data_IF_237601014321
#
_entry.id   IF_237601014321
#
_cell.length_a   1.000
_cell.length_b   1.000
_cell.length_c   1.000
_cell.angle_alpha   90.00
_cell.angle_beta   90.00
_cell.angle_gamma   90.00
#
_symmetry.space_group_name_H-M   'P 1'
#
loop_
_entity.id
_entity.type
_entity.pdbx_description
1 polymer ?
#
# COMPACT_ATOMS: atom_id res chain seq x y z
N UNK A 1 13.02 -28.10 -2.81
CA UNK A 1 11.59 -27.51 -2.45
C UNK A 1 11.51 -26.54 -1.66
N UNK A 2 11.53 -26.83 -0.30
CA UNK A 2 11.00 -26.18 0.91
C UNK A 2 11.79 -24.62 1.21
N UNK A 3 13.24 -24.01 0.33
CA UNK A 3 13.94 -22.98 0.23
C UNK A 3 13.58 -22.10 -0.25
N UNK A 4 12.47 -22.45 -1.58
CA UNK A 4 11.88 -21.16 -2.83
C UNK A 4 10.69 -20.94 -2.18
N UNK A 5 9.89 -21.85 -1.62
CA UNK A 5 8.49 -21.06 -0.54
C UNK A 5 9.01 -20.27 0.43
N UNK A 6 10.24 -20.35 1.63
CA UNK A 6 10.48 -19.20 2.17
C UNK A 6 11.02 -18.26 2.06
N UNK A 7 11.89 -18.20 0.82
CA UNK A 7 11.83 -16.84 -0.07
C UNK A 7 10.88 -15.94 -0.44
N UNK A 8 9.96 -16.61 -1.17
CA UNK A 8 9.03 -15.84 -1.26
C UNK A 8 7.83 -15.24 -0.62
N UNK A 9 7.88 -16.09 0.47
CA UNK A 9 6.99 -15.55 1.71
C UNK A 9 7.29 -14.42 2.01
N UNK A 10 8.66 -14.83 2.40
CA UNK A 10 9.53 -13.85 3.25
C UNK A 10 9.86 -12.38 2.21
N UNK A 11 10.28 -12.20 0.69
CA UNK A 11 10.11 -11.28 0.20
C UNK A 11 8.64 -10.71 0.29
N UNK A 12 7.39 -11.26 0.30
CA UNK A 12 5.81 -10.67 0.25
C UNK A 12 5.87 -9.73 1.59
N UNK A 13 6.00 -10.49 3.03
CA UNK A 13 6.51 -10.11 4.16
C UNK A 13 7.23 -8.52 3.95
N UNK A 14 8.31 -8.48 3.53
CA UNK A 14 9.14 -7.47 3.22
C UNK A 14 8.42 -5.98 2.32
N UNK A 15 7.59 -6.78 1.00
CA UNK A 15 6.49 -5.96 0.46
C UNK A 15 5.68 -5.11 1.48
N UNK A 16 4.95 -6.46 1.99
CA UNK A 16 3.93 -5.49 2.80
C UNK A 16 4.02 -4.79 4.37
N UNK A 17 5.66 -4.86 4.60
CA UNK A 17 6.08 -3.90 5.54
C UNK A 17 6.19 -2.80 4.85
N UNK A 18 7.03 -2.42 3.52
CA UNK A 18 7.40 -1.38 2.93
C UNK A 18 6.02 -0.49 2.42
N UNK A 19 4.75 -1.38 2.52
CA UNK A 19 3.64 -0.66 2.09
C UNK A 19 3.32 -0.20 3.05
N UNK A 20 2.90 -0.87 4.12
CA UNK A 20 2.59 -0.18 5.40
C UNK A 20 3.18 1.29 5.88
N UNK A 21 4.66 1.17 6.03
CA UNK A 21 5.38 2.33 6.05
C UNK A 21 5.59 3.59 5.40
N UNK A 22 5.00 3.39 3.70
CA UNK A 22 4.50 4.54 2.89
C UNK A 22 3.26 4.52 3.00
N UNK A 23 2.41 4.22 3.57
CA UNK A 23 1.58 4.25 3.54
C UNK A 23 1.23 5.64 4.59
N UNK A 24 1.71 5.47 6.12
CA UNK A 24 2.36 6.17 6.73
C UNK A 24 2.75 7.87 6.47
N UNK A 25 4.02 7.56 5.73
CA UNK A 25 4.82 8.82 5.13
C UNK A 25 4.24 9.21 4.35
N UNK A 26 2.80 8.65 3.31
CA UNK A 26 1.94 9.54 2.48
C UNK A 26 0.89 9.95 3.38
N UNK A 27 0.58 9.47 4.63
CA UNK A 27 -0.45 10.10 5.46
C UNK A 27 -0.21 11.75 5.81
N UNK A 28 1.53 11.39 6.64
CA UNK A 28 2.46 12.52 7.43
C UNK A 28 2.55 13.44 6.35
N UNK A 29 2.91 13.26 4.75
CA UNK A 29 2.78 14.52 3.57
C UNK A 29 1.61 15.00 3.33
N UNK A 30 0.16 14.54 3.93
CA UNK A 30 -1.24 15.17 3.40
C UNK A 30 -1.80 14.38 2.28
N UNK A 31 -1.06 13.06 2.15
CA UNK A 31 -1.63 12.99 0.69
C UNK A 31 -2.43 11.11 1.17
N UNK A 32 -3.49 11.54 2.42
CA UNK A 32 -4.21 10.97 2.83
C UNK A 32 -4.88 9.94 1.95
N UNK A 33 -5.60 10.26 1.58
CA UNK A 33 -6.19 9.26 0.15
C UNK A 33 -4.82 8.06 -0.44
N UNK A 34 -4.01 8.59 -0.90
CA UNK A 34 -2.88 7.72 -1.70
C UNK A 34 -2.27 6.73 0.28
N UNK A 35 -2.15 7.35 0.76
CA UNK A 35 -1.67 6.48 2.35
C UNK A 35 -2.26 5.72 2.51
N UNK A 36 -3.92 5.83 2.22
CA UNK A 36 -4.65 4.92 2.89
C UNK A 36 -5.18 3.59 1.74
N UNK A 37 -4.38 3.71 0.17
CA UNK A 37 -3.97 3.10 -0.30
C UNK A 37 -3.47 1.98 -0.36
N UNK A 38 -1.82 2.82 0.25
CA UNK A 38 -1.09 1.72 0.33
C UNK A 38 -1.04 0.88 1.49
N UNK A 39 -1.46 1.28 2.79
CA UNK A 39 -2.43 0.47 3.50
C UNK A 39 -2.96 -0.25 3.57
N UNK A 40 -3.97 -0.39 2.59
CA UNK A 40 -5.25 -1.09 2.44
C UNK A 40 -4.36 -2.16 1.32
N UNK A 41 -3.30 -1.69 0.72
CA UNK A 41 -2.65 -3.08 0.04
C UNK A 41 -1.52 -4.13 0.79
N UNK A 42 -1.12 -3.56 1.92
CA UNK A 42 -0.14 -3.99 2.88
C UNK A 42 -0.70 -5.00 3.45
N UNK A 43 -2.29 -4.67 4.22
CA UNK A 43 -3.53 -5.92 4.89
C UNK A 43 -3.88 -6.56 3.79
N UNK A 44 -3.95 -6.26 2.40
CA UNK A 44 -4.26 -7.39 1.62
C UNK A 44 -3.36 -8.39 1.38
N UNK A 45 -1.89 -8.18 1.03
CA UNK A 45 -0.18 -8.65 1.47
C UNK A 45 -0.37 -9.75 2.25
N UNK A 46 -0.46 -8.94 3.57
CA UNK A 46 -0.55 -9.68 4.91
C UNK A 46 -1.69 -10.94 5.08
N UNK A 47 -2.55 -10.43 4.33
CA UNK A 47 -3.90 -11.68 4.60
C UNK A 47 -3.90 -12.82 3.51
N UNK A 48 -2.91 -12.49 2.55
CA UNK A 48 -2.56 -13.32 1.23
C UNK A 48 -1.53 -14.50 1.63
N UNK A 49 -0.50 -13.68 2.59
CA UNK A 49 0.51 -14.62 3.32
C UNK A 49 -0.14 -15.82 4.61
N UNK A 50 -0.90 -15.03 4.95
CA UNK A 50 -1.61 -15.70 6.26
C UNK A 50 -0.96 -15.22 7.66
N UNK A 51 -0.06 -14.13 7.35
CA UNK A 51 0.85 -13.61 8.40
C UNK A 51 0.23 -13.04 9.61
N UNK A 52 0.91 -13.15 10.64
CA UNK A 52 -0.12 -13.09 11.99
C UNK A 52 -0.20 -11.45 12.72
N UNK A 53 0.65 -10.32 11.46
CA UNK A 53 0.35 -9.01 11.77
C UNK A 53 -0.61 -8.25 11.44
N UNK A 54 -1.40 -8.98 10.06
CA UNK A 54 -2.38 -8.29 9.06
C UNK A 54 -3.62 -7.65 10.25
N UNK A 55 -3.97 -8.07 11.49
CA UNK A 55 -4.86 -7.34 12.55
C UNK A 55 -4.69 -5.77 13.17
N UNK A 56 -3.12 -6.08 13.27
CA UNK A 56 -2.83 -4.76 13.20
C UNK A 56 -3.21 -3.29 12.26
N UNK A 57 -2.47 -4.04 10.81
CA UNK A 57 -2.82 -2.94 9.88
C UNK A 57 -4.06 -2.70 9.60
N UNK A 58 -5.45 -3.58 9.51
CA UNK A 58 -6.54 -3.37 9.82
C UNK A 58 -6.93 -2.07 10.57
N UNK A 59 -6.39 -2.70 11.93
CA UNK A 59 -6.74 -1.32 12.62
C UNK A 59 -6.74 0.30 12.23
N UNK A 60 -5.40 0.55 11.64
CA UNK A 60 -4.90 1.46 11.23
C UNK A 60 -5.41 1.83 9.74
N UNK A 61 -6.15 1.04 8.97
CA UNK A 61 -6.23 1.03 8.15
C UNK A 61 -8.27 1.25 8.24
N UNK A 62 -9.31 1.23 9.19
CA UNK A 62 -10.17 1.33 10.00
C UNK A 62 -10.47 2.63 10.70
N UNK A 63 -9.38 3.05 11.16
CA UNK A 63 -8.84 4.32 11.61
C UNK A 63 -9.26 5.65 10.72
N UNK A 64 -7.82 5.44 9.78
CA UNK A 64 -7.70 6.13 7.88
C UNK A 64 -8.86 6.78 7.22
N UNK A 65 -9.78 4.95 7.34
CA UNK A 65 -10.71 5.45 6.68
C UNK A 65 -12.05 6.22 7.43
N UNK A 66 -12.31 6.33 8.80
CA UNK A 66 -12.99 6.99 9.30
C UNK A 66 -12.53 8.41 9.52
N UNK A 67 -11.50 8.42 9.37
CA UNK A 67 -11.27 10.13 9.17
C UNK A 67 -11.14 10.49 7.91
N UNK A 68 -11.35 9.97 6.92
CA UNK A 68 -11.63 10.60 5.74
C UNK A 68 -13.13 10.39 5.48
N UNK A 69 -14.21 9.70 6.68
CA UNK A 69 -15.58 9.58 6.17
C UNK A 69 -15.74 8.89 5.10
N UNK A 70 -14.81 7.68 4.95
CA UNK A 70 -14.94 6.54 4.53
C UNK A 70 -16.35 5.45 4.81
N UNK A 71 -17.02 5.32 4.30
CA UNK A 71 -18.14 4.56 4.43
C UNK A 71 -17.76 2.78 4.15
N UNK A 72 -18.12 1.83 4.87
CA UNK A 72 -17.87 0.63 4.80
C UNK A 72 -17.29 -0.04 3.07
N UNK A 73 -18.86 0.69 2.40
CA UNK A 73 -18.81 0.17 1.17
C UNK A 73 -17.77 0.84 -0.36
N UNK A 74 -17.07 2.11 0.76
CA UNK A 74 -16.23 2.83 -0.18
C UNK A 74 -15.00 2.51 0.24
N UNK A 75 -14.56 1.63 1.24
CA UNK A 75 -13.56 1.16 1.64
C UNK A 75 -13.41 0.16 0.94
N UNK A 76 -14.12 -0.78 0.88
CA UNK A 76 -14.59 -2.00 0.26
C UNK A 76 -14.07 -2.10 -0.67
N UNK A 77 -14.87 -1.24 -2.14
CA UNK A 77 -14.70 -0.43 -3.37
C UNK A 77 -12.92 -0.58 -3.61
N UNK A 78 -12.54 0.22 -2.78
CA UNK A 78 -11.11 0.86 -2.39
C UNK A 78 -9.83 -0.47 -2.25
N UNK A 79 -10.41 -1.44 -1.97
CA UNK A 79 -9.85 -2.52 -1.14
C UNK A 79 -9.74 -3.21 -2.61
N UNK A 80 -11.10 -3.75 -2.96
CA UNK A 80 -11.12 -4.30 -4.73
C UNK A 80 -10.23 -3.77 -5.57
N UNK A 81 -10.33 -2.76 -5.84
CA UNK A 81 -9.41 -1.66 -6.72
C UNK A 81 -8.39 -2.14 -6.17
N UNK A 82 -7.39 -2.07 -5.61
CA UNK A 82 -6.29 -2.19 -4.90
C UNK A 82 -5.72 -3.79 -5.19
N UNK A 83 -6.63 -4.37 -5.00
CA UNK A 83 -6.32 -5.77 -5.20
C UNK A 83 -6.11 -6.26 -6.54
N UNK A 84 -6.88 -5.57 -7.59
CA UNK A 84 -6.85 -5.64 -8.77
C UNK A 84 -5.87 -5.21 -9.47
N UNK A 85 -5.34 -4.21 -8.85
CA UNK A 85 -4.05 -3.18 -9.26
C UNK A 85 -2.72 -4.23 -8.41
N UNK A 86 -2.54 -5.04 -7.54
CA UNK A 86 -1.28 -5.58 -7.40
C UNK A 86 -2.14 -7.27 -7.80
N UNK A 87 -2.83 -8.05 -8.30
CA UNK A 87 -2.83 -8.88 -9.28
C UNK A 87 -1.72 -8.79 -10.83
N UNK A 88 -2.30 -6.99 -10.76
CA UNK A 88 -1.89 -7.34 -12.49
C UNK A 88 0.09 -6.50 -12.10
N UNK A 89 0.32 -6.29 -11.28
CA UNK A 89 1.47 -4.81 -11.12
C UNK A 89 2.22 -5.22 -9.97
N UNK A 90 1.84 -5.84 -9.02
CA UNK A 90 2.44 -5.40 -7.76
C UNK A 90 2.13 -4.74 -7.45
N UNK A 91 1.33 -3.59 -7.05
CA UNK A 91 1.06 -2.69 -6.45
C UNK A 91 2.10 -1.45 -7.05
N UNK A 92 3.13 -1.98 -7.73
CA UNK A 92 3.94 -0.93 -8.49
C UNK A 92 3.12 0.39 -8.93
N UNK A 93 2.45 0.40 -9.46
CA UNK A 93 1.49 1.37 -10.03
C UNK A 93 0.87 2.68 -8.92
N UNK A 94 0.33 1.86 -7.75
CA UNK A 94 -0.21 2.52 -6.36
C UNK A 94 0.94 3.11 -5.84
N UNK A 95 2.62 2.91 -5.60
CA UNK A 95 3.57 3.39 -5.53
C UNK A 95 3.60 4.69 -5.91
N UNK A 96 3.76 4.44 -7.49
CA UNK A 96 4.10 5.44 -8.48
C UNK A 96 2.89 6.77 -8.36
N UNK A 97 1.83 6.35 -8.00
CA UNK A 97 0.74 7.46 -8.10
C UNK A 97 0.91 8.07 -6.52
N UNK A 98 1.27 7.33 -5.61
CA UNK A 98 1.33 7.91 -3.86
C UNK A 98 2.96 9.01 -4.26
N UNK A 99 3.90 8.19 -5.01
CA UNK A 99 5.86 8.55 -4.77
C UNK A 99 5.76 8.37 -6.77
N UNK A 100 5.12 9.67 -7.30
CA UNK A 100 5.97 10.12 -8.42
C UNK A 100 6.99 10.35 -8.67
N UNK A 101 8.10 9.46 -9.43
CA UNK A 101 9.20 9.94 -9.56
C UNK A 101 9.44 11.61 -9.83
N UNK A 102 9.93 12.03 -9.31
CA UNK A 102 10.26 13.33 -9.99
C UNK A 102 11.33 13.28 -10.57
N UNK A 103 11.00 13.40 -12.21
CA UNK A 103 12.33 13.27 -13.41
C UNK A 103 12.83 14.69 -12.66
N UNK A 104 14.15 14.35 -12.10
CA UNK A 104 15.39 15.11 -11.89
C UNK A 104 15.54 15.54 -12.95
N UNK A 105 14.80 15.53 -14.66
CA UNK A 105 14.84 16.58 -15.42
C UNK A 105 13.94 18.33 -15.27
N UNK A 106 13.30 17.86 -14.61
CA UNK A 106 12.35 19.31 -14.46
C UNK A 106 13.08 20.14 -13.93
N UNK A 107 14.28 20.09 -13.63
CA UNK A 107 15.13 21.25 -13.33
C UNK A 107 15.81 22.22 -14.78
N UNK A 108 15.16 21.96 -15.97
CA UNK A 108 15.30 23.13 -16.65
C UNK A 108 14.92 24.39 -16.46
N UNK A 109 15.87 24.91 -15.19
CA UNK A 109 15.74 26.18 -15.39
C UNK A 109 16.37 26.71 -15.89
N UNK A 110 15.32 27.67 -17.55
CA UNK A 110 15.94 28.81 -18.03
C UNK A 110 16.89 29.25 -17.44
N UNK A 111 18.09 29.72 -17.93
CA UNK A 111 18.74 31.00 -17.28
C UNK A 111 20.01 30.48 -18.39
#
# INVERSE_FOLDING_TARGET
MAIRILQQIGDRVGEAATFHQLGILAWEQGRVQEGLRLVALCCFVDASIGHRDAPSDFKVLSDMASELGYTKKKLEALLKDVAEAYQKDDGKRLLNEAFPQVDPDSRSVDR
#
